data_IF_652566551003
#
_entry.id   IF_652566551003
#
_cell.length_a   1.000
_cell.length_b   1.000
_cell.length_c   1.000
_cell.angle_alpha   90.00
_cell.angle_beta   90.00
_cell.angle_gamma   90.00
#
_symmetry.space_group_name_H-M   'P 1'
#
loop_
_entity.id
_entity.type
_entity.pdbx_description
1 polymer ?
#
# COMPACT_ATOMS: atom_id res chain seq x y z
N UNK A 1 -17.17 63.09 42.28
CA UNK A 1 -15.78 62.79 42.80
C UNK A 1 -15.45 61.07 42.78
N UNK A 2 -14.82 60.69 41.81
CA UNK A 2 -15.15 59.11 41.51
C UNK A 2 -13.75 58.64 41.62
N UNK A 3 -12.89 58.05 42.99
CA UNK A 3 -11.65 57.74 42.55
C UNK A 3 -11.64 56.30 43.15
N UNK A 4 -12.16 55.55 42.20
CA UNK A 4 -12.47 54.02 42.21
C UNK A 4 -11.90 53.31 41.14
N UNK A 5 -11.58 53.93 40.22
CA UNK A 5 -11.54 53.52 38.59
C UNK A 5 -9.67 53.32 38.33
N UNK A 6 -9.29 54.03 39.01
CA UNK A 6 -7.28 53.92 38.77
C UNK A 6 -6.57 52.79 39.03
N UNK A 7 -7.24 52.55 40.43
CA UNK A 7 -6.71 51.00 40.73
C UNK A 7 -6.91 49.71 39.88
N UNK A 8 -8.31 49.27 39.57
CA UNK A 8 -8.04 47.78 38.87
C UNK A 8 -7.53 48.18 37.24
N UNK A 9 -7.47 49.19 36.84
CA UNK A 9 -6.84 49.37 35.89
C UNK A 9 -5.19 48.80 35.59
N UNK A 10 -4.48 49.54 36.53
CA UNK A 10 -3.11 49.43 37.17
C UNK A 10 -2.85 47.69 37.39
N UNK A 11 -3.94 47.30 38.03
CA UNK A 11 -3.62 45.70 38.68
C UNK A 11 -3.94 44.72 37.25
N UNK A 12 -4.53 45.05 36.32
CA UNK A 12 -5.39 44.58 35.41
C UNK A 12 -4.20 44.52 34.17
N UNK A 13 -3.46 45.64 34.17
CA UNK A 13 -2.04 45.95 33.17
C UNK A 13 -0.93 45.21 33.80
N UNK A 14 -0.30 45.03 35.07
CA UNK A 14 0.21 44.55 35.91
C UNK A 14 0.02 42.71 35.43
N UNK A 15 -1.13 42.42 35.55
CA UNK A 15 -0.91 40.78 35.70
C UNK A 15 -1.19 40.57 33.95
N UNK A 16 -1.37 41.01 32.76
CA UNK A 16 -1.48 40.76 31.87
C UNK A 16 0.19 41.00 31.31
N UNK A 17 0.88 41.76 31.93
CA UNK A 17 2.37 41.50 31.72
C UNK A 17 3.38 40.37 32.26
N UNK A 18 2.42 40.11 33.56
CA UNK A 18 3.19 38.70 34.15
C UNK A 18 3.17 37.54 33.97
N UNK A 19 1.96 37.43 32.96
CA UNK A 19 1.43 36.50 32.32
C UNK A 19 2.00 36.24 31.14
N UNK A 20 2.39 37.45 30.13
CA UNK A 20 3.08 37.53 28.87
C UNK A 20 4.46 37.18 28.87
N UNK A 21 5.15 37.37 29.91
CA UNK A 21 6.52 37.38 30.21
C UNK A 21 7.44 35.74 31.26
N UNK A 22 5.50 35.17 31.50
CA UNK A 22 5.60 33.87 32.17
C UNK A 22 5.39 32.86 30.90
N UNK A 23 4.67 33.01 29.92
CA UNK A 23 4.63 32.14 28.82
C UNK A 23 5.79 32.41 27.47
N UNK A 24 7.24 33.49 27.94
CA UNK A 24 7.89 33.23 27.43
C UNK A 24 9.09 32.42 27.38
N UNK A 25 9.24 31.82 28.71
CA UNK A 25 10.60 30.80 29.35
C UNK A 25 9.88 29.47 29.13
N UNK A 26 8.97 28.78 29.05
CA UNK A 26 8.85 27.07 28.50
C UNK A 26 9.80 27.23 27.50
N UNK A 27 10.51 26.29 27.98
CA UNK A 27 11.79 26.11 26.84
C UNK A 27 10.69 24.92 26.10
N UNK A 28 10.72 25.46 24.69
CA UNK A 28 10.00 24.79 23.23
C UNK A 28 11.04 23.56 23.39
N UNK A 29 10.73 22.27 24.08
CA UNK A 29 11.32 21.35 23.66
C UNK A 29 10.61 20.85 22.56
N UNK A 30 11.37 21.31 21.49
CA UNK A 30 10.94 20.64 20.20
C UNK A 30 11.49 19.49 20.43
N UNK A 31 10.88 18.43 21.22
CA UNK A 31 11.19 16.88 21.16
C UNK A 31 10.88 16.97 19.17
N UNK A 32 11.50 16.91 18.16
CA UNK A 32 12.00 16.38 17.18
C UNK A 32 11.82 14.90 17.87
N UNK A 33 10.23 14.79 17.63
CA UNK A 33 9.81 13.16 17.46
C UNK A 33 10.39 12.46 16.10
N UNK A 34 11.55 12.19 16.03
CA UNK A 34 11.70 11.08 14.84
C UNK A 34 11.08 10.13 14.78
N UNK A 35 9.93 10.10 14.45
CA UNK A 35 9.09 9.28 14.10
C UNK A 35 9.63 8.14 13.19
N UNK A 36 10.54 7.34 13.69
CA UNK A 36 11.20 6.28 12.92
C UNK A 36 9.59 5.92 12.40
N UNK A 37 10.01 5.81 11.02
CA UNK A 37 8.95 5.03 10.05
C UNK A 37 9.55 3.93 10.36
N UNK A 38 8.98 2.88 11.18
CA UNK A 38 9.00 1.85 10.93
C UNK A 38 8.51 1.43 9.77
N UNK A 39 9.18 1.44 8.74
CA UNK A 39 9.19 0.56 8.06
C UNK A 39 8.58 -0.95 8.63
N UNK A 40 7.49 -1.19 7.80
CA UNK A 40 6.93 -2.57 8.11
C UNK A 40 8.08 -3.52 7.71
N UNK A 41 9.12 -3.75 8.80
CA UNK A 41 9.92 -5.03 8.33
C UNK A 41 9.12 -6.12 8.26
N UNK A 42 8.84 -6.54 6.94
CA UNK A 42 8.33 -7.55 6.25
C UNK A 42 9.51 -8.18 6.56
N UNK A 43 9.41 -9.21 7.61
CA UNK A 43 10.10 -9.89 8.01
C UNK A 43 10.66 -11.05 6.56
N UNK A 44 11.41 -10.84 6.34
CA UNK A 44 12.15 -11.55 5.57
C UNK A 44 12.23 -12.74 6.32
N UNK A 45 11.40 -13.45 6.23
CA UNK A 45 11.52 -14.75 6.90
C UNK A 45 12.47 -15.64 5.89
N UNK A 46 14.07 -15.94 6.43
CA UNK A 46 15.08 -16.61 6.15
C UNK A 46 14.49 -17.17 4.81
N UNK A 47 15.08 -17.20 3.97
CA UNK A 47 15.40 -18.46 2.73
C UNK A 47 15.77 -19.61 2.94
N UNK A 48 16.07 -19.71 3.62
CA UNK A 48 17.12 -21.01 4.36
C UNK A 48 16.09 -22.18 5.17
N UNK A 49 16.14 -23.04 4.77
CA UNK A 49 15.12 -24.07 4.98
C UNK A 49 15.36 -24.86 6.72
N UNK A 50 14.44 -24.51 7.45
CA UNK A 50 13.77 -24.75 8.49
C UNK A 50 12.02 -25.09 7.98
N UNK A 51 11.68 -26.26 8.53
CA UNK A 51 10.27 -26.85 7.92
C UNK A 51 9.04 -25.44 7.80
N UNK A 52 9.39 -24.23 8.27
CA UNK A 52 8.30 -22.94 8.48
C UNK A 52 8.73 -21.82 7.29
N UNK A 53 8.71 -22.37 6.52
CA UNK A 53 9.32 -21.11 5.28
C UNK A 53 7.64 -20.62 4.63
N UNK A 54 7.81 -19.55 5.15
CA UNK A 54 6.93 -18.45 4.34
C UNK A 54 8.01 -17.73 3.30
N UNK A 55 8.22 -18.74 1.99
CA UNK A 55 8.41 -18.04 0.67
C UNK A 55 7.83 -16.34 0.34
N UNK A 56 6.68 -16.53 0.46
CA UNK A 56 6.51 -14.94 0.09
C UNK A 56 5.11 -15.01 1.24
N UNK A 57 4.74 -13.84 1.10
CA UNK A 57 2.96 -13.74 2.28
C UNK A 57 1.99 -13.53 1.05
N UNK A 58 2.29 -14.10 -0.06
CA UNK A 58 0.94 -14.09 -1.15
C UNK A 58 1.32 -15.57 -1.55
N UNK A 59 0.99 -16.55 -0.97
CA UNK A 59 0.85 -18.12 -1.16
C UNK A 59 -0.28 -18.33 -2.17
N UNK A 60 -0.38 -18.80 -3.63
CA UNK A 60 -2.06 -19.13 -3.98
C UNK A 60 -2.76 -19.88 -3.48
N UNK A 61 -2.47 -20.91 -2.55
CA UNK A 61 -3.29 -21.98 -1.94
C UNK A 61 -2.93 -21.47 -0.74
N UNK A 62 -3.02 -20.57 -0.24
CA UNK A 62 -3.01 -19.97 1.25
C UNK A 62 -5.03 -19.98 1.69
N UNK A 63 -5.89 -19.92 2.14
CA UNK A 63 -6.63 -19.85 2.27
C UNK A 63 -8.14 -18.56 1.44
N UNK A 64 -7.50 -17.75 1.72
CA UNK A 64 -7.66 -16.09 0.97
C UNK A 64 -7.83 -16.34 0.05
N UNK A 65 -7.03 -17.29 -0.86
CA UNK A 65 -6.81 -17.07 -2.36
C UNK A 65 -7.24 -18.75 -2.96
N UNK A 66 -7.13 -19.31 -1.97
CA UNK A 66 -7.97 -21.04 -2.48
C UNK A 66 -7.47 -21.14 -3.75
N UNK A 67 -6.10 -21.64 -4.60
CA UNK A 67 -5.76 -22.11 -5.53
C UNK A 67 -5.93 -23.85 -4.38
N UNK A 68 -6.17 -24.21 -6.09
CA UNK A 68 -5.82 -25.90 -5.52
C UNK A 68 -5.47 -26.80 -6.55
N UNK A 69 -4.37 -27.54 -6.55
CA UNK A 69 -4.41 -28.73 -7.97
C UNK A 69 -4.85 -29.91 -7.59
N UNK A 70 -6.60 -29.19 -8.08
CA UNK A 70 -7.33 -30.68 -8.45
C UNK A 70 -8.18 -30.18 -10.08
N UNK A 71 -7.72 -31.43 -10.49
CA UNK A 71 -8.65 -31.78 -12.00
C UNK A 71 -9.59 -31.08 -11.68
N UNK A 72 -10.15 -30.10 -12.65
CA UNK A 72 -11.32 -29.34 -13.44
C UNK A 72 -11.69 -28.29 -12.59
N UNK A 73 -10.92 -27.98 -11.30
CA UNK A 73 -10.40 -26.40 -11.00
C UNK A 73 -10.43 -26.03 -11.30
N UNK A 74 -10.93 -24.74 -11.66
CA UNK A 74 -10.44 -23.23 -11.91
C UNK A 74 -9.67 -22.60 -11.56
N UNK A 75 -8.34 -21.80 -11.49
CA UNK A 75 -7.71 -21.23 -10.32
C UNK A 75 -7.21 -19.99 -10.95
N UNK A 76 -8.23 -20.09 -11.95
CA UNK A 76 -8.03 -18.35 -12.49
C UNK A 76 -8.06 -17.00 -11.81
N UNK A 77 -9.26 -16.91 -10.81
CA UNK A 77 -9.59 -15.94 -9.81
C UNK A 77 -8.60 -16.32 -8.41
N UNK A 78 -8.25 -17.29 -8.47
CA UNK A 78 -7.40 -17.05 -6.92
C UNK A 78 -6.30 -16.96 -7.27
N UNK A 79 -5.22 -17.13 -8.54
CA UNK A 79 -3.81 -16.61 -8.66
C UNK A 79 -4.34 -14.91 -8.80
N UNK A 80 -5.24 -14.63 -9.09
CA UNK A 80 -5.69 -13.14 -9.80
C UNK A 80 -5.48 -12.35 -8.41
N UNK A 81 -6.23 -13.02 -7.65
CA UNK A 81 -6.30 -12.66 -6.35
C UNK A 81 -5.06 -12.31 -5.52
N UNK A 82 -4.28 -13.51 -5.97
CA UNK A 82 -2.65 -13.51 -4.77
C UNK A 82 -1.85 -12.35 -5.70
N UNK A 83 -2.16 -12.09 -7.16
CA UNK A 83 -1.28 -11.21 -7.76
C UNK A 83 -2.27 -9.17 -7.28
N UNK A 84 -3.56 -9.53 -7.41
CA UNK A 84 -3.99 -8.53 -6.85
C UNK A 84 -3.48 -7.64 -5.60
N UNK A 85 -3.68 -8.82 -4.65
CA UNK A 85 -3.29 -8.70 -2.74
C UNK A 85 -1.54 -8.20 -2.95
N UNK A 86 -0.88 -8.94 -4.09
CA UNK A 86 0.26 -8.72 -4.18
C UNK A 86 1.02 -6.87 -4.16
N UNK A 87 -0.10 -6.67 -5.17
CA UNK A 87 0.33 -5.20 -5.80
C UNK A 87 -0.58 -4.20 -5.15
N UNK A 88 -1.41 -4.57 -4.10
CA UNK A 88 -2.15 -3.75 -3.29
C UNK A 88 -1.28 -3.24 -2.28
N UNK A 89 -0.29 -4.48 -1.71
CA UNK A 89 0.56 -4.16 -0.59
C UNK A 89 1.78 -3.16 -1.12
N UNK A 90 2.37 -2.92 -2.30
CA UNK A 90 3.70 -2.26 -3.05
C UNK A 90 3.94 -3.11 -3.91
N UNK A 91 3.74 -4.15 -4.17
CA UNK A 91 4.52 -5.13 -5.13
C UNK A 91 4.80 -6.36 -3.81
N UNK A 92 5.66 -7.71 -5.06
CA UNK A 92 5.64 -8.70 -4.16
C UNK A 92 6.13 -9.67 -5.19
N UNK A 93 6.40 -11.01 -4.05
CA UNK A 93 6.51 -12.45 -4.66
C UNK A 93 5.22 -13.16 -4.36
N UNK A 94 4.42 -13.98 -5.21
CA UNK A 94 3.48 -14.76 -5.24
C UNK A 94 3.93 -16.29 -5.78
N UNK A 95 3.89 -16.47 -4.43
CA UNK A 95 4.36 -18.39 -4.56
C UNK A 95 3.91 -19.19 -4.84
N UNK A 96 4.17 -20.20 -5.68
CA UNK A 96 3.18 -21.21 -6.38
C UNK A 96 3.74 -22.40 -5.75
N UNK A 97 3.06 -22.75 -4.98
CA UNK A 97 3.63 -24.25 -4.69
C UNK A 97 3.40 -25.49 -5.67
N UNK A 98 4.60 -26.75 -5.27
CA UNK A 98 4.21 -27.87 -6.20
C UNK A 98 3.14 -28.41 -6.82
N UNK A 99 2.35 -27.88 -8.17
CA UNK A 99 1.15 -28.54 -8.49
C UNK A 99 0.51 -28.90 -9.92
N UNK A 100 -0.76 -28.97 -10.41
CA UNK A 100 -0.77 -28.94 -11.33
C UNK A 100 -1.99 -27.96 -11.72
N UNK A 101 -2.00 -26.93 -11.71
CA UNK A 101 -3.40 -25.98 -11.76
C UNK A 101 -3.36 -25.64 -13.23
N UNK A 102 -5.13 -25.87 -13.07
CA UNK A 102 -5.83 -25.70 -14.69
C UNK A 102 -6.49 -23.93 -14.33
N UNK A 103 -6.43 -23.81 -15.51
CA UNK A 103 -7.01 -22.48 -16.32
C UNK A 103 -7.77 -22.42 -17.15
N UNK A 104 -9.08 -22.32 -16.72
CA UNK A 104 -10.19 -22.48 -17.95
C UNK A 104 -11.27 -21.35 -18.01
N UNK A 105 -10.81 -20.29 -17.37
CA UNK A 105 -11.73 -18.99 -17.71
C UNK A 105 -10.28 -18.07 -18.56
N UNK A 106 -11.01 -17.11 -19.08
CA UNK A 106 -10.18 -16.19 -19.89
C UNK A 106 -10.74 -14.93 -19.88
N UNK A 107 -9.91 -13.55 -19.50
CA UNK A 107 -10.94 -12.48 -19.55
C UNK A 107 -9.88 -11.94 -20.84
N UNK A 108 -11.15 -10.77 -21.43
CA UNK A 108 -10.54 -10.12 -22.68
C UNK A 108 -10.33 -8.38 -22.27
N UNK A 109 -9.58 -7.77 -22.16
CA UNK A 109 -8.73 -6.98 -22.81
C UNK A 109 -9.12 -5.92 -23.92
N UNK A 110 -9.19 -4.88 -23.68
CA UNK A 110 -8.91 -3.88 -24.41
C UNK A 110 -7.76 -2.90 -24.76
N UNK A 111 -7.09 -3.03 -25.44
CA UNK A 111 -5.88 -1.58 -25.39
C UNK A 111 -5.73 -0.99 -26.56
N UNK A 112 -6.04 0.29 -26.65
CA UNK A 112 -5.93 1.69 -27.48
C UNK A 112 -4.73 2.03 -28.02
N UNK A 113 -4.71 1.44 -29.12
CA UNK A 113 -3.62 1.98 -29.94
C UNK A 113 -3.52 2.97 -31.16
N UNK A 114 -2.06 3.67 -30.68
CA UNK A 114 -2.27 4.98 -32.14
C UNK A 114 -1.87 4.21 -33.23
N UNK A 115 -2.33 4.18 -34.42
CA UNK A 115 -1.49 3.68 -35.70
C UNK A 115 -1.63 4.58 -36.30
N UNK A 116 -0.30 5.06 -36.69
CA UNK A 116 0.15 6.17 -37.70
C UNK A 116 0.24 5.40 -39.08
N UNK A 117 -0.21 5.93 -40.42
CA UNK A 117 -0.18 5.61 -41.42
C UNK A 117 0.14 7.13 -42.50
N UNK A 118 1.15 7.09 -42.34
CA UNK A 118 1.38 8.53 -43.29
C UNK A 118 1.53 9.79 -42.22
N UNK A 119 0.93 10.51 -42.66
CA UNK A 119 0.70 11.34 -42.43
C UNK A 119 -0.62 11.60 -41.31
N UNK A 120 -1.49 10.52 -41.44
CA UNK A 120 -2.69 10.53 -40.23
C UNK A 120 -2.32 9.36 -39.54
N UNK A 121 -2.87 10.04 -38.04
CA UNK A 121 -3.07 9.45 -36.83
C UNK A 121 -4.12 8.86 -36.71
N UNK A 122 -4.70 7.33 -36.56
CA UNK A 122 -5.77 6.65 -36.01
C UNK A 122 -5.83 6.21 -34.53
N UNK A 123 -6.77 6.03 -34.01
CA UNK A 123 -7.06 5.31 -32.36
C UNK A 123 -7.96 4.05 -33.01
N UNK A 124 -6.84 2.58 -32.64
CA UNK A 124 -7.89 1.41 -33.05
C UNK A 124 -7.70 0.94 -31.73
N UNK A 125 -8.92 0.36 -31.52
CA UNK A 125 -8.94 -0.64 -30.07
C UNK A 125 -8.94 -2.02 -30.72
N UNK A 126 -8.04 -2.90 -29.89
CA UNK A 126 -7.16 -4.32 -30.07
C UNK A 126 -8.29 -4.91 -29.10
N UNK A 127 -8.73 -6.26 -29.31
CA UNK A 127 -9.43 -6.81 -28.27
C UNK A 127 -8.51 -7.76 -28.06
N UNK A 128 -8.10 -8.41 -26.92
CA UNK A 128 -7.13 -9.56 -26.50
C UNK A 128 -7.61 -10.57 -25.20
N UNK A 129 -7.52 -11.91 -25.35
CA UNK A 129 -7.95 -12.51 -24.03
C UNK A 129 -6.54 -12.69 -23.65
N UNK A 130 -6.91 -13.08 -22.14
CA UNK A 130 -5.97 -13.07 -21.25
C UNK A 130 -6.23 -14.30 -19.86
N UNK A 131 -5.30 -14.88 -19.45
CA UNK A 131 -5.56 -15.84 -18.57
C UNK A 131 -5.12 -14.93 -17.00
N UNK A 132 -4.26 -14.43 -17.01
CA UNK A 132 -3.83 -14.01 -15.94
C UNK A 132 -3.01 -11.81 -16.49
N UNK A 133 -3.51 -11.02 -15.31
CA UNK A 133 -2.85 -10.24 -15.69
C UNK A 133 -1.90 -9.81 -14.29
N UNK A 134 -0.09 -9.73 -15.09
CA UNK A 134 0.54 -9.22 -14.19
C UNK A 134 0.41 -7.52 -13.63
N UNK A 135 0.76 -7.31 -12.23
CA UNK A 135 0.89 -5.97 -12.30
C UNK A 135 2.22 -5.48 -11.95
N UNK A 136 3.22 -4.02 -12.30
CA UNK A 136 4.49 -3.93 -12.15
C UNK A 136 4.52 -4.39 -10.71
N UNK A 137 5.70 -4.34 -10.70
CA UNK A 137 6.23 -4.79 -9.20
C UNK A 137 5.88 -6.10 -8.52
N UNK A 138 4.90 -7.09 -9.33
CA UNK A 138 4.86 -8.38 -8.68
C UNK A 138 5.34 -9.76 -9.55
N UNK A 139 6.34 -10.79 -8.63
CA UNK A 139 7.05 -11.77 -9.62
C UNK A 139 5.77 -12.95 -9.26
N UNK A 140 5.82 -13.93 -9.99
CA UNK A 140 5.12 -15.37 -10.14
C UNK A 140 6.78 -16.17 -9.71
N UNK A 141 6.62 -16.96 -8.51
CA UNK A 141 7.58 -17.85 -8.02
C UNK A 141 7.12 -19.46 -7.90
N UNK A 142 7.61 -20.02 -8.63
CA UNK A 142 7.16 -21.61 -8.29
C UNK A 142 8.46 -22.28 -7.82
#
# INVERSE_FOLDING_TARGET
MNRNNETTETFSKLWVTAMITLTMMLPVNVACSQTKQQVPQQSIKTIYPTKDWAISDFVVTAPEFGAKAEPGFDNRAAFQAAIDAAYQSGGGVVYIPAGNYEFRSTQVGTKNVRVRQGSSETKKDFHFEYVLRLHPGVQLRG
#
